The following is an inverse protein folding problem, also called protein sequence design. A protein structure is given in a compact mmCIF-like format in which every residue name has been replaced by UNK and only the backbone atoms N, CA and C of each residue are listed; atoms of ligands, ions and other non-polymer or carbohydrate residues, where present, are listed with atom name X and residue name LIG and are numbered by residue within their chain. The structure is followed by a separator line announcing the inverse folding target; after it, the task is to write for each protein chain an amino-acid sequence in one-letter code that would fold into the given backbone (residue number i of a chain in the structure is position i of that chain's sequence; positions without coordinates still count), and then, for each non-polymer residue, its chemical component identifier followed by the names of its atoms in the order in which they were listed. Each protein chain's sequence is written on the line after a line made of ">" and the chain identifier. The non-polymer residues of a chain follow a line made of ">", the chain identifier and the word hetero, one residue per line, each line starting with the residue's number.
data_IF_434102076538
#
_entry.id   IF_434102076538
#
_cell.length_a   1.000
_cell.length_b   1.000
_cell.length_c   1.000
_cell.angle_alpha   90.00
_cell.angle_beta   90.00
_cell.angle_gamma   90.00
#
_symmetry.space_group_name_H-M   'P 1'
#
loop_
_entity.id
_entity.type
_entity.pdbx_description
1 polymer ?
#
# COMPACT_ATOMS: atom_id res chain seq x y z
N UNK A 1 8.92 0.33 -5.97
CA UNK A 1 9.31 -0.03 -7.30
C UNK A 1 10.58 0.62 -7.81
N UNK A 2 11.63 -0.14 -8.44
CA UNK A 2 12.81 0.50 -8.98
C UNK A 2 12.77 0.15 -10.92
N UNK A 3 12.33 1.37 -11.46
CA UNK A 3 12.39 1.35 -12.66
C UNK A 3 13.89 2.85 -13.27
N UNK A 4 14.44 1.86 -14.10
CA UNK A 4 15.25 2.74 -14.78
C UNK A 4 15.94 4.12 -13.68
N UNK A 5 16.53 3.18 -12.37
CA UNK A 5 16.91 4.60 -11.75
C UNK A 5 15.90 5.47 -10.99
N UNK A 6 14.62 4.76 -11.50
CA UNK A 6 13.47 6.24 -10.34
C UNK A 6 13.10 4.96 -9.08
N UNK A 7 12.77 5.62 -8.21
CA UNK A 7 12.42 4.94 -7.07
C UNK A 7 10.54 5.28 -6.85
N UNK A 8 9.55 4.15 -6.89
CA UNK A 8 8.42 4.45 -6.19
C UNK A 8 7.74 3.86 -5.52
N UNK A 9 7.07 4.29 -4.65
CA UNK A 9 6.06 4.36 -3.36
C UNK A 9 5.38 4.00 -4.95
N UNK A 10 4.40 2.45 -4.01
CA UNK A 10 3.29 2.03 -5.09
C UNK A 10 2.45 1.14 -4.73
N UNK A 11 1.26 1.50 -4.56
CA UNK A 11 0.14 0.05 -4.09
C UNK A 11 -0.08 -0.69 -4.96
N UNK A 12 -0.28 -1.72 -4.20
CA UNK A 12 -0.19 -3.83 -4.67
C UNK A 12 -1.37 -3.71 -5.79
N UNK A 13 -2.18 -2.75 -5.90
CA UNK A 13 -3.50 -2.55 -7.15
C UNK A 13 -2.99 -2.18 -8.40
N UNK A 14 -1.72 -1.22 -7.94
CA UNK A 14 -1.72 -0.47 -9.31
C UNK A 14 -0.38 -1.56 -9.82
N UNK A 15 0.59 -2.28 -9.08
CA UNK A 15 1.00 -3.37 -9.62
C UNK A 15 0.05 -4.17 -10.13
N UNK A 16 -1.08 -4.99 -10.10
CA UNK A 16 -1.81 -5.74 -10.87
C UNK A 16 -1.86 -5.05 -12.09
N UNK A 17 -2.71 -3.61 -12.51
CA UNK A 17 -2.95 -2.90 -13.56
C UNK A 17 -1.08 -3.10 -14.51
N UNK A 18 -0.68 -2.49 -13.63
CA UNK A 18 1.34 -2.50 -14.73
C UNK A 18 1.27 -4.36 -15.03
N UNK A 19 0.82 -5.18 -14.70
CA UNK A 19 0.83 -6.67 -15.26
C UNK A 19 -0.18 -6.83 -15.76
N UNK A 20 -1.32 -5.80 -16.08
CA UNK A 20 -2.60 -6.63 -16.97
C UNK A 20 -3.64 -6.86 -16.34
N UNK A 21 -3.61 -7.27 -15.15
CA UNK A 21 -4.60 -7.87 -14.18
C UNK A 21 -5.61 -6.62 -13.66
N UNK A 22 -6.85 -7.86 -13.43
CA UNK A 22 -8.68 -7.10 -13.43
C UNK A 22 -7.74 -6.47 -11.76
N UNK A 23 -8.01 -5.16 -11.45
CA UNK A 23 -7.63 -4.23 -10.65
C UNK A 23 -8.84 -3.17 -10.40
N UNK A 24 -9.11 -3.23 -8.98
CA UNK A 24 -9.76 -1.84 -8.41
C UNK A 24 -9.74 -0.74 -7.05
N UNK A 25 -8.71 0.08 -8.09
CA UNK A 25 -7.66 0.88 -7.27
C UNK A 25 -8.61 1.65 -7.31
N UNK A 26 -8.59 2.34 -5.96
CA UNK A 26 -9.55 3.42 -5.58
C UNK A 26 -9.10 4.67 -4.91
N UNK A 27 -9.41 5.50 -4.79
CA UNK A 27 -9.34 6.73 -3.69
C UNK A 27 -8.64 6.35 -2.60
N UNK A 28 -9.27 5.39 -1.94
CA UNK A 28 -8.88 4.92 -0.55
C UNK A 28 -7.48 4.59 -0.99
N UNK A 29 -7.05 3.78 -1.81
CA UNK A 29 -5.91 2.80 -1.94
C UNK A 29 -4.44 3.85 -1.97
N UNK A 30 -5.26 5.27 -2.92
CA UNK A 30 -4.45 6.23 -3.11
C UNK A 30 -4.06 7.03 -1.74
N UNK A 31 -5.13 7.22 -0.92
CA UNK A 31 -4.89 7.78 0.41
C UNK A 31 -3.57 7.43 1.33
N UNK A 32 -3.77 5.61 1.44
CA UNK A 32 -3.04 4.79 2.25
C UNK A 32 -1.38 4.98 1.62
N UNK A 33 -2.12 4.70 0.69
CA UNK A 33 -0.09 5.56 0.07
C UNK A 33 0.25 6.75 0.35
N UNK A 34 -0.48 7.38 -0.15
CA UNK A 34 -0.21 9.41 0.09
C UNK A 34 0.54 9.25 1.92
N UNK A 35 -0.51 8.53 2.75
CA UNK A 35 -0.32 8.83 4.28
C UNK A 35 1.35 7.33 4.41
N UNK A 36 1.54 6.80 3.56
CA UNK A 36 2.46 5.94 3.91
C UNK A 36 3.85 7.17 3.25
N UNK A 37 3.75 7.68 2.18
CA UNK A 37 4.34 8.23 1.50
C UNK A 37 5.45 9.53 2.63
N UNK A 38 4.25 10.13 3.11
CA UNK A 38 4.18 11.42 3.80
C UNK A 38 5.54 10.90 5.49
N UNK A 39 4.70 9.88 5.88
CA UNK A 39 5.54 9.36 7.12
C UNK A 39 6.36 8.82 6.92
N UNK A 40 7.30 8.54 5.40
CA UNK A 40 8.26 7.66 5.57
C UNK A 40 9.38 9.24 5.22
N UNK A 41 8.98 10.07 4.92
CA UNK A 41 9.44 10.97 4.36
C UNK A 41 9.77 12.05 5.85
N UNK A 42 8.89 12.32 6.93
CA UNK A 42 9.17 12.71 8.02
C UNK A 42 9.78 12.27 8.67
N UNK A 43 10.18 10.55 8.67
CA UNK A 43 11.46 9.77 9.65
C UNK A 43 12.82 10.09 8.76
N UNK A 44 12.59 10.65 7.48
CA UNK A 44 13.68 11.42 7.13
C UNK A 44 14.17 9.55 6.11
N UNK A 45 13.22 8.91 5.90
CA UNK A 45 14.15 7.61 5.30
C UNK A 45 13.92 7.55 3.88
N UNK A 46 13.41 8.72 2.96
CA UNK A 46 12.98 9.41 1.72
C UNK A 46 13.04 10.85 1.51
N UNK A 47 12.66 11.10 0.27
CA UNK A 47 12.91 12.32 0.11
C UNK A 47 11.89 12.61 -1.06
N UNK A 48 10.45 12.99 -1.10
CA UNK A 48 9.70 13.17 -1.96
C UNK A 48 9.85 13.90 -3.27
N UNK A 49 9.71 13.71 -4.64
CA UNK A 49 10.26 14.10 -5.63
C UNK A 49 9.37 15.72 -5.71
N UNK A 50 8.00 15.48 -5.17
CA UNK A 50 6.99 16.42 -5.62
C UNK A 50 6.37 16.37 -4.18
N UNK A 51 6.49 16.98 -2.90
CA UNK A 51 5.80 17.04 -1.59
C UNK A 51 4.35 17.11 -2.14
N UNK A 52 3.99 18.32 -2.66
CA UNK A 52 2.79 18.72 -2.45
C UNK A 52 1.21 17.83 -3.28
N UNK A 53 2.07 16.44 -4.01
CA UNK A 53 1.28 15.93 -4.92
C UNK A 53 0.60 14.43 -3.55
N UNK A 54 0.89 14.65 -2.55
CA UNK A 54 0.90 13.54 -1.54
C UNK A 54 -0.21 14.37 -0.18
N UNK A 55 0.21 15.84 -0.24
CA UNK A 55 -0.19 16.39 0.97
C UNK A 55 -2.03 16.25 1.12
N UNK A 56 -2.28 16.39 0.24
CA UNK A 56 -3.96 15.94 -0.15
C UNK A 56 -4.39 14.31 -0.14
N UNK A 57 -5.49 14.12 0.30
CA UNK A 57 -6.20 12.74 0.01
C UNK A 57 -5.12 12.00 0.60
N UNK A 58 -5.50 11.65 2.07
CA UNK A 58 -4.75 11.09 3.14
C UNK A 58 -5.83 10.26 4.13
N UNK A 59 -5.16 8.87 4.40
CA UNK A 59 -6.22 8.33 5.21
C UNK A 59 -5.86 8.94 6.89
N UNK A 60 -6.57 8.53 8.29
CA UNK A 60 -5.82 9.05 9.44
C UNK A 60 -4.98 7.58 9.67
N UNK A 61 -4.30 8.06 11.04
CA UNK A 61 -3.55 7.31 10.90
C UNK A 61 -3.98 6.14 12.14
N UNK A 62 -5.28 6.07 12.84
CA UNK A 62 -5.76 4.74 13.08
C UNK A 62 -6.20 3.90 12.21
N UNK A 63 -6.23 4.51 10.68
CA UNK A 63 -6.48 3.00 10.29
C UNK A 63 -5.34 2.42 9.57
N UNK A 64 -4.07 2.98 10.07
CA UNK A 64 -2.70 1.93 9.91
C UNK A 64 -2.26 1.04 10.99
N UNK A 65 -1.83 0.43 11.20
CA UNK A 65 -0.65 -0.62 11.65
C UNK A 65 0.24 -0.30 11.89
N UNK A 66 1.39 0.36 12.54
CA UNK A 66 2.58 0.45 12.55
C UNK A 66 3.33 -0.56 13.47
N UNK A 67 4.24 -1.33 13.02
CA UNK A 67 4.41 -2.71 14.10
C UNK A 67 6.00 -2.44 14.44
N UNK A 68 6.46 -2.17 15.82
CA UNK A 68 7.89 -2.09 16.27
C UNK A 68 8.60 -3.45 15.75
N UNK A 69 9.71 -3.36 15.35
CA UNK A 69 10.54 -4.16 14.46
C UNK A 69 11.14 -5.24 15.53
N UNK A 70 10.95 -5.35 17.07
CA UNK A 70 10.69 -5.96 18.19
C UNK A 70 9.64 -7.48 17.90
N UNK A 71 8.70 -6.97 17.77
CA UNK A 71 6.66 -7.20 17.54
C UNK A 71 7.04 -8.59 16.70
N UNK A 72 7.93 -8.51 15.17
CA UNK A 72 7.54 -8.43 14.51
C UNK A 72 7.82 -10.15 13.88
N UNK A 73 7.87 -10.81 15.39
CA UNK A 73 7.84 -12.40 14.98
C UNK A 73 6.36 -12.66 15.70
N UNK A 74 5.68 -11.85 16.22
CA UNK A 74 4.62 -11.72 16.81
C UNK A 74 3.46 -12.06 15.57
N UNK A 75 3.84 -11.55 14.67
CA UNK A 75 2.74 -11.33 13.59
C UNK A 75 3.51 -12.24 12.28
N UNK A 76 2.32 -12.71 11.21
CA UNK A 76 2.18 -12.96 10.30
C UNK A 76 2.29 -12.20 9.28
N UNK A 77 3.12 -11.76 8.59
CA UNK A 77 3.34 -10.75 7.47
C UNK A 77 2.84 -11.30 6.27
N UNK A 78 1.80 -11.16 5.78
CA UNK A 78 1.38 -11.15 4.68
C UNK A 78 1.60 -10.32 3.33
N UNK A 79 2.17 -10.32 1.99
CA UNK A 79 1.99 -9.16 1.32
C UNK A 79 1.08 -9.44 0.42
N UNK A 80 0.13 -8.54 -0.01
CA UNK A 80 -0.99 -8.64 -0.88
C UNK A 80 -0.54 -8.96 -2.50
N UNK A 81 0.78 -8.56 -2.68
CA UNK A 81 1.02 -9.12 -4.15
C UNK A 81 2.86 -9.34 -3.97
N UNK A 82 2.69 -10.13 -5.04
CA UNK A 82 4.22 -10.83 -5.02
C UNK A 82 4.74 -10.50 -6.01
N UNK A 83 6.18 -10.20 -6.53
CA UNK A 83 6.76 -10.32 -7.70
C UNK A 83 7.44 -11.57 -8.19
N UNK A 84 6.74 -12.16 -9.84
CA UNK A 84 7.59 -13.46 -9.91
C UNK A 84 6.23 -14.39 -9.77
N UNK A 85 6.70 -15.82 -10.23
CA UNK A 85 5.91 -16.85 -10.12
C UNK A 85 4.93 -17.43 -9.33
N UNK A 86 5.60 -17.25 -7.94
CA UNK A 86 4.94 -17.36 -6.84
C UNK A 86 3.42 -17.17 -6.15
N UNK A 87 2.57 -18.00 -6.54
CA UNK A 87 1.28 -18.16 -6.17
C UNK A 87 1.17 -18.06 -4.63
N UNK A 88 0.22 -17.24 -4.56
CA UNK A 88 -0.12 -16.99 -3.11
C UNK A 88 -1.87 -17.62 -3.37
N UNK A 89 -1.99 -18.37 -2.68
CA UNK A 89 -3.91 -18.57 -2.52
C UNK A 89 -4.38 -17.10 -1.56
N UNK A 90 -4.84 -16.22 -2.34
CA UNK A 90 -5.56 -15.46 -2.00
C UNK A 90 -7.04 -15.22 -1.70
N UNK A 91 -7.36 -15.83 -0.73
CA UNK A 91 -9.08 -15.65 0.16
C UNK A 91 -9.42 -14.35 0.24
N UNK A 92 -10.36 -14.44 -0.87
CA UNK A 92 -10.62 -12.81 -0.95
C UNK A 92 -11.95 -12.92 0.33
N UNK A 93 -11.65 -12.23 1.61
CA UNK A 93 -12.71 -12.00 2.20
C UNK A 93 -13.09 -10.60 2.00
N UNK A 94 -14.40 -10.41 1.40
CA UNK A 94 -14.82 -9.74 0.61
C UNK A 94 -16.38 -9.66 1.98
N UNK A 95 -16.20 -9.50 2.79
CA UNK A 95 -16.97 -9.64 3.40
C UNK A 95 -16.55 -7.68 4.51
N UNK A 96 -17.24 -6.78 3.65
CA UNK A 96 -18.22 -5.91 4.67
C UNK A 96 -18.05 -4.68 3.52
N UNK A 97 -19.82 -5.30 3.30
CA UNK A 97 -20.59 -4.32 2.10
C UNK A 97 -21.98 -4.78 1.66
N UNK A 98 -22.41 -5.94 2.46
CA UNK A 98 -23.71 -6.44 1.92
C UNK A 98 -24.86 -6.05 3.37
N UNK A 99 -25.26 -5.65 3.11
CA UNK A 99 -27.49 -4.38 3.66
C UNK A 99 -27.51 -4.65 5.31
N UNK A 100 -27.86 -3.64 5.48
CA UNK A 100 -28.97 -3.46 5.82
C UNK A 100 -30.19 -2.59 5.48
N UNK A 101 -31.15 -3.18 5.10
CA UNK A 101 -32.26 -2.75 4.32
C UNK A 101 -33.34 -1.09 5.02
#
# INVERSE_FOLDING_TARGET
>A
MHKQGRYYIVHFKELFALDGKPTNYSENDQARRNTIANLLAEWGLIKLVTPDQTTTNVVPLNQLKILAYKEKDEWALTAKYNIGSKKVNYEHSEEEGRKED
#
